data_IF_180994770699
#
_entry.id   IF_180994770699
#
_cell.length_a   1.000
_cell.length_b   1.000
_cell.length_c   1.000
_cell.angle_alpha   90.00
_cell.angle_beta   90.00
_cell.angle_gamma   90.00
#
_symmetry.space_group_name_H-M   'P 1'
#
loop_
_entity.id
_entity.type
_entity.pdbx_description
1 polymer ?
#
# COMPACT_ATOMS: atom_id res chain seq x y z
N UNK A 1 -0.32 -28.18 -21.60
CA UNK A 1 0.04 -27.42 -20.60
C UNK A 1 -0.06 -26.03 -20.93
N UNK A 2 0.81 -25.48 -22.00
CA UNK A 2 0.54 -24.09 -22.02
C UNK A 2 -0.98 -23.20 -22.21
N UNK A 3 -1.82 -24.01 -22.70
CA UNK A 3 -3.36 -23.77 -22.40
C UNK A 3 -4.03 -23.37 -21.05
N UNK A 4 -3.66 -24.08 -20.04
CA UNK A 4 -4.06 -24.23 -18.73
C UNK A 4 -3.08 -23.06 -17.98
N UNK A 5 -2.02 -22.56 -18.77
CA UNK A 5 -0.94 -21.29 -18.09
C UNK A 5 -1.46 -20.50 -18.38
N UNK A 6 -2.31 -19.89 -20.07
CA UNK A 6 -2.49 -18.58 -20.50
C UNK A 6 -3.86 -18.63 -19.22
N UNK A 7 -4.66 -19.38 -19.39
CA UNK A 7 -6.12 -19.64 -18.53
C UNK A 7 -6.02 -19.15 -17.29
N UNK A 8 -5.37 -19.72 -16.66
CA UNK A 8 -4.92 -19.13 -15.09
C UNK A 8 -4.17 -17.81 -15.08
N UNK A 9 -3.19 -17.54 -15.87
CA UNK A 9 -2.53 -15.81 -16.08
C UNK A 9 -3.66 -14.96 -16.46
N UNK A 10 -4.63 -15.46 -17.28
CA UNK A 10 -5.91 -14.73 -17.46
C UNK A 10 -6.68 -14.38 -16.47
N UNK A 11 -7.34 -15.15 -15.67
CA UNK A 11 -7.93 -15.01 -14.52
C UNK A 11 -7.09 -14.63 -13.40
N UNK A 12 -5.52 -14.81 -13.32
CA UNK A 12 -4.94 -14.04 -12.27
C UNK A 12 -4.85 -12.50 -12.87
N UNK A 13 -4.86 -12.22 -13.69
CA UNK A 13 -4.84 -10.73 -14.44
C UNK A 13 -6.16 -9.93 -14.38
N UNK A 14 -7.25 -10.76 -14.21
CA UNK A 14 -8.53 -10.43 -13.90
C UNK A 14 -9.16 -10.22 -12.27
N UNK A 15 -8.24 -10.41 -11.53
CA UNK A 15 -8.40 -10.40 -10.13
C UNK A 15 -7.32 -9.65 -9.38
N UNK A 16 -6.24 -9.20 -10.27
CA UNK A 16 -5.64 -7.67 -9.84
C UNK A 16 -6.46 -6.58 -10.13
N UNK A 17 -6.96 -5.64 -9.08
CA UNK A 17 -7.16 -4.62 -9.20
C UNK A 17 -6.60 -3.66 -9.80
N UNK A 18 -7.06 -2.56 -10.81
CA UNK A 18 -6.29 -1.81 -11.42
C UNK A 18 -5.30 -1.24 -10.37
N UNK A 19 -5.86 -0.38 -9.13
CA UNK A 19 -5.27 -0.06 -8.06
C UNK A 19 -4.06 -0.39 -7.72
N UNK A 20 -4.11 -1.91 -7.78
CA UNK A 20 -2.73 -2.93 -7.63
C UNK A 20 -1.81 -2.78 -8.00
N UNK A 21 -2.21 -2.71 -9.74
CA UNK A 21 -1.15 -3.22 -10.47
C UNK A 21 -0.85 -1.45 -10.17
N UNK A 22 -1.68 -0.39 -10.40
CA UNK A 22 -1.14 1.29 -10.11
C UNK A 22 0.33 1.51 -9.42
N UNK A 23 -0.34 0.62 -8.23
CA UNK A 23 0.64 0.65 -6.97
C UNK A 23 1.70 0.18 -6.74
N UNK A 24 1.87 -0.87 -7.56
CA UNK A 24 2.93 -1.98 -7.69
C UNK A 24 4.04 -1.42 -8.85
N UNK A 25 3.42 -0.42 -10.03
CA UNK A 25 3.65 0.34 -10.64
C UNK A 25 4.98 2.00 -10.40
N UNK A 26 4.04 2.34 -9.57
CA UNK A 26 4.12 3.64 -8.70
C UNK A 26 5.71 2.71 -7.84
N UNK A 27 5.42 2.35 -6.76
CA UNK A 27 6.15 2.15 -6.18
C UNK A 27 7.88 1.19 -7.04
N UNK A 28 7.28 0.68 -8.05
CA UNK A 28 8.70 0.48 -8.80
C UNK A 28 9.10 1.33 -9.79
N UNK A 29 8.54 2.48 -9.96
CA UNK A 29 9.34 3.79 -10.34
C UNK A 29 9.57 4.72 -9.69
N UNK A 30 9.15 4.78 -8.22
CA UNK A 30 9.78 5.54 -7.10
C UNK A 30 10.86 4.96 -6.62
N UNK A 31 11.37 3.24 -6.54
CA UNK A 31 12.34 2.69 -6.43
C UNK A 31 13.80 2.92 -7.36
N UNK A 32 13.26 3.51 -8.60
CA UNK A 32 14.32 3.31 -9.99
C UNK A 32 14.69 5.18 -9.95
N UNK A 33 13.90 5.97 -9.52
CA UNK A 33 13.60 7.01 -10.06
C UNK A 33 13.02 7.94 -8.92
N UNK A 34 13.33 7.37 -7.68
CA UNK A 34 12.73 8.36 -6.64
C UNK A 34 13.68 9.48 -6.14
N UNK A 35 15.10 9.66 -6.30
CA UNK A 35 15.82 10.35 -6.14
C UNK A 35 15.92 11.38 -7.30
N UNK A 36 15.37 11.45 -7.93
CA UNK A 36 15.01 12.36 -9.25
C UNK A 36 13.64 12.60 -9.53
N UNK A 37 12.40 12.15 -9.39
CA UNK A 37 11.03 12.19 -8.71
C UNK A 37 10.58 12.80 -7.69
N UNK A 38 10.94 12.50 -6.65
CA UNK A 38 10.88 13.51 -5.43
C UNK A 38 10.82 14.24 -5.09
N UNK A 39 12.34 15.13 -5.36
CA UNK A 39 12.58 16.43 -5.63
C UNK A 39 11.63 17.62 -6.26
N UNK A 40 11.80 16.57 -7.90
CA UNK A 40 10.87 17.60 -8.58
C UNK A 40 9.43 17.79 -8.57
N UNK A 41 9.02 16.51 -7.77
CA UNK A 41 7.37 16.42 -7.11
C UNK A 41 7.61 17.74 -6.11
N UNK A 42 8.28 17.80 -5.13
CA UNK A 42 8.87 18.71 -3.87
C UNK A 42 8.67 20.06 -4.61
N UNK A 43 9.31 19.80 -5.31
CA UNK A 43 9.80 21.38 -5.52
C UNK A 43 8.24 21.83 -6.80
N UNK A 44 7.84 21.07 -7.50
CA UNK A 44 6.00 22.00 -8.10
C UNK A 44 5.38 22.14 -6.78
N UNK A 45 5.48 20.92 -5.82
CA UNK A 45 4.38 20.86 -4.70
C UNK A 45 4.51 22.67 -3.74
N UNK A 46 6.26 22.62 -3.58
CA UNK A 46 6.27 24.14 -3.26
C UNK A 46 6.25 25.50 -3.42
N UNK A 47 6.48 25.73 -5.32
CA UNK A 47 6.24 26.71 -5.69
C UNK A 47 4.71 27.10 -5.85
N UNK A 48 4.01 25.42 -5.89
CA UNK A 48 2.26 25.84 -5.63
C UNK A 48 1.77 26.33 -4.06
N UNK A 49 2.60 25.86 -3.36
CA UNK A 49 2.45 26.57 -2.17
C UNK A 49 2.47 27.96 -1.80
N UNK A 50 3.61 28.60 -2.70
CA UNK A 50 4.02 29.62 -2.74
C UNK A 50 3.07 30.43 -3.42
N UNK A 51 2.39 29.90 -4.16
CA UNK A 51 1.63 31.13 -5.07
C UNK A 51 0.27 30.90 -4.11
N UNK A 52 -0.05 30.12 -3.73
CA UNK A 52 -1.27 30.14 -2.45
C UNK A 52 -1.11 31.34 -1.35
N UNK A 53 0.13 30.90 -0.76
CA UNK A 53 0.84 31.80 0.44
C UNK A 53 0.78 33.20 -0.36
N UNK A 54 1.34 33.34 -1.04
CA UNK A 54 0.89 35.08 -1.66
C UNK A 54 -0.05 35.68 -1.89
N UNK A 55 -0.68 35.04 -2.19
CA UNK A 55 -2.62 35.21 -3.03
C UNK A 55 -3.28 35.01 -0.98
N UNK A 56 -2.94 34.53 -0.65
CA UNK A 56 -3.50 34.52 0.77
C UNK A 56 -2.89 35.76 1.78
N UNK A 57 -1.75 35.58 2.09
CA UNK A 57 -0.90 37.15 2.55
C UNK A 57 -1.57 38.56 2.12
N UNK A 58 -2.20 38.72 0.71
CA UNK A 58 -2.46 39.99 0.01
C UNK A 58 -4.37 40.07 0.49
N UNK A 59 -4.42 38.68 0.40
CA UNK A 59 -6.50 39.40 0.99
C UNK A 59 -6.00 38.99 2.14
N UNK A 60 -5.05 38.11 3.26
CA UNK A 60 -5.65 38.86 4.85
C UNK A 60 -4.89 40.25 4.99
N UNK A 61 -4.06 41.18 4.22
CA UNK A 61 -3.83 42.53 4.10
C UNK A 61 -4.83 43.11 3.83
N UNK A 62 -6.14 43.00 2.44
CA UNK A 62 -6.50 43.63 1.81
C UNK A 62 -8.02 43.71 2.75
N UNK A 63 -8.26 42.62 3.36
CA UNK A 63 -9.47 42.24 4.12
C UNK A 63 -9.71 42.35 5.62
N UNK A 64 -8.43 42.23 6.55
CA UNK A 64 -8.12 42.52 7.82
C UNK A 64 -7.54 44.01 7.96
N UNK A 65 -7.09 44.71 6.82
CA UNK A 65 -5.83 45.61 7.17
C UNK A 65 -4.79 45.28 7.86
N UNK A 66 -4.23 44.20 7.67
CA UNK A 66 -3.55 43.42 8.52
C UNK A 66 -1.48 44.11 8.01
N UNK A 67 -0.82 44.52 8.86
CA UNK A 67 0.39 44.40 8.02
C UNK A 67 0.83 43.04 7.65
N UNK A 68 1.86 43.26 6.71
CA UNK A 68 2.59 42.18 6.00
C UNK A 68 3.33 41.14 7.09
N UNK A 69 3.73 41.54 7.93
CA UNK A 69 4.36 40.74 9.23
C UNK A 69 3.34 39.91 10.01
N UNK A 70 2.09 40.24 10.37
CA UNK A 70 1.19 40.11 10.87
C UNK A 70 0.40 38.97 9.64
N UNK A 71 0.53 39.43 8.66
CA UNK A 71 -0.21 38.31 7.75
C UNK A 71 0.81 36.74 7.40
N UNK A 72 1.99 37.25 7.38
CA UNK A 72 2.99 36.08 7.01
C UNK A 72 2.99 35.64 8.70
N UNK A 73 2.84 35.78 9.56
CA UNK A 73 2.75 35.16 11.05
C UNK A 73 1.51 34.08 10.83
N UNK A 74 0.63 34.75 10.60
CA UNK A 74 -0.96 34.09 10.94
C UNK A 74 -0.61 32.83 9.58
N UNK A 75 -0.50 33.28 8.41
CA UNK A 75 -0.12 32.19 6.94
C UNK A 75 0.72 31.08 7.87
N UNK A 76 1.86 31.76 8.60
CA UNK A 76 2.77 30.23 8.99
C UNK A 76 2.43 29.48 10.19
N UNK A 77 1.55 30.09 11.13
CA UNK A 77 0.83 29.10 12.04
C UNK A 77 0.02 28.27 11.51
N UNK A 78 -1.05 28.80 10.73
CA UNK A 78 -1.95 28.33 10.15
C UNK A 78 -1.49 26.93 9.21
N UNK A 79 -0.37 27.59 8.13
CA UNK A 79 -0.04 26.30 7.29
C UNK A 79 0.92 24.78 8.48
N UNK A 80 1.30 25.11 9.25
CA UNK A 80 2.29 24.41 10.41
C UNK A 80 0.72 24.09 10.95
N UNK A 81 -0.21 24.57 11.48
CA UNK A 81 -1.26 23.45 11.76
C UNK A 81 -2.01 22.53 10.89
N UNK A 82 -1.71 23.10 9.59
CA UNK A 82 -2.50 22.06 8.49
C UNK A 82 -1.28 20.44 8.66
N UNK A 83 -0.11 21.52 8.38
CA UNK A 83 0.84 20.03 8.17
C UNK A 83 0.78 19.49 9.47
N UNK A 84 0.97 19.63 10.71
CA UNK A 84 0.72 18.74 11.85
C UNK A 84 -0.56 18.09 11.60
N UNK A 85 -1.46 18.18 11.39
CA UNK A 85 -2.65 17.44 11.23
C UNK A 85 -2.77 16.52 10.19
N UNK A 86 -2.23 17.22 8.81
CA UNK A 86 -2.38 16.12 7.85
C UNK A 86 -1.08 14.50 7.95
N UNK A 87 -0.18 15.25 8.63
CA UNK A 87 1.20 14.45 8.89
C UNK A 87 1.00 13.31 10.05
N UNK A 88 -0.13 13.77 11.40
CA UNK A 88 -0.89 13.02 11.83
C UNK A 88 -1.87 11.99 11.24
N UNK A 89 -2.52 12.53 10.75
CA UNK A 89 -3.53 11.50 9.86
C UNK A 89 -3.12 10.79 9.10
N UNK A 90 -2.14 11.06 7.98
CA UNK A 90 -1.12 9.92 7.42
C UNK A 90 -0.23 8.92 7.99
N UNK A 91 0.27 9.46 9.18
CA UNK A 91 0.87 8.31 9.90
C UNK A 91 0.11 7.57 10.71
N UNK A 92 -1.22 8.08 11.03
CA UNK A 92 -2.59 6.82 11.54
C UNK A 92 -2.63 6.10 10.67
N UNK A 93 -2.95 6.60 9.58
CA UNK A 93 -3.40 5.47 8.38
C UNK A 93 -2.53 4.93 8.09
N UNK A 94 -1.24 5.02 7.89
CA UNK A 94 -0.02 4.16 7.24
C UNK A 94 0.03 3.06 8.51
N UNK A 95 0.12 3.66 9.67
CA UNK A 95 0.27 2.49 10.94
C UNK A 95 -1.27 1.21 11.21
N UNK A 96 -2.35 1.65 10.60
CA UNK A 96 -3.48 0.70 10.81
C UNK A 96 -3.23 0.14 9.46
N UNK A 97 -2.59 0.34 8.30
CA UNK A 97 -2.34 -0.04 7.05
C UNK A 97 -1.31 -1.17 7.30
N UNK A 98 -0.29 -1.00 7.91
CA UNK A 98 0.47 -1.56 8.20
C UNK A 98 0.38 -2.90 9.05
N UNK A 99 -0.58 -2.65 10.17
CA UNK A 99 -1.10 -3.45 11.03
C UNK A 99 -1.98 -4.64 10.24
N UNK A 100 -2.21 -3.88 9.16
CA UNK A 100 -3.39 -5.14 8.27
C UNK A 100 -3.01 -5.68 7.59
N UNK A 101 -1.89 -5.49 7.08
CA UNK A 101 -0.96 -5.85 5.85
C UNK A 101 -0.17 -7.24 6.76
N UNK A 102 0.14 -6.60 8.20
CA UNK A 102 0.90 -8.31 8.96
C UNK A 102 0.18 -9.29 9.35
N UNK A 103 -1.34 -8.65 9.68
CA UNK A 103 -2.26 -9.76 9.99
C UNK A 103 -2.34 -10.37 9.22
N UNK A 104 -2.91 -9.63 7.69
CA UNK A 104 -3.31 -10.46 6.44
C UNK A 104 -1.84 -11.31 6.53
N UNK A 105 -0.66 -11.03 6.17
CA UNK A 105 0.22 -12.16 5.84
C UNK A 105 0.57 -13.16 7.30
N UNK A 106 0.16 -12.65 8.63
CA UNK A 106 0.45 -13.87 9.33
C UNK A 106 -0.59 -15.13 9.21
N UNK A 107 -2.07 -14.77 8.86
CA UNK A 107 -3.27 -15.40 8.79
C UNK A 107 -2.91 -16.15 7.01
N UNK A 108 -2.30 -15.69 5.79
CA UNK A 108 -1.88 -16.43 4.94
C UNK A 108 -0.65 -17.34 4.95
N UNK A 109 0.40 -17.09 5.81
CA UNK A 109 1.25 -18.00 6.78
C UNK A 109 0.98 -19.31 7.20
N UNK A 110 -0.55 -19.11 8.45
CA UNK A 110 -1.28 -20.21 8.84
C UNK A 110 -1.94 -20.95 8.46
N UNK A 111 -2.77 -20.47 6.83
CA UNK A 111 -3.50 -20.74 5.89
C UNK A 111 -2.09 -21.74 5.49
N UNK A 112 -1.01 -21.19 5.06
CA UNK A 112 -0.20 -22.18 4.07
C UNK A 112 0.48 -23.26 4.62
N UNK A 113 0.81 -22.92 6.36
CA UNK A 113 1.10 -23.76 7.32
C UNK A 113 -0.17 -25.37 7.62
N UNK A 114 -1.00 -25.52 7.68
CA UNK A 114 -2.15 -25.78 8.17
C UNK A 114 -2.38 -26.75 6.68
N UNK A 115 -2.62 -26.29 5.52
CA UNK A 115 -2.30 -26.95 4.14
C UNK A 115 -1.40 -27.62 3.83
N UNK A 116 -0.12 -27.23 4.27
CA UNK A 116 1.14 -28.20 4.21
C UNK A 116 0.84 -29.37 5.24
N UNK A 117 0.48 -29.45 6.55
CA UNK A 117 0.10 -30.06 7.67
C UNK A 117 -0.92 -31.35 6.64
N UNK A 118 -2.15 -30.62 6.20
CA UNK A 118 -3.44 -31.39 5.71
C UNK A 118 -2.42 -32.27 4.50
N UNK A 119 -2.06 -32.02 3.41
CA UNK A 119 -0.88 -32.61 2.53
C UNK A 119 -0.46 -33.75 3.20
N UNK A 120 0.61 -32.96 4.26
CA UNK A 120 1.48 -34.31 4.81
C UNK A 120 0.57 -35.77 5.02
N UNK A 121 -0.60 -35.29 6.53
CA UNK A 121 -1.28 -36.23 6.78
C UNK A 121 -1.91 -37.17 5.69
N UNK A 122 -2.52 -36.07 4.32
CA UNK A 122 -3.29 -37.42 3.03
C UNK A 122 -2.17 -38.45 2.57
N UNK A 123 -0.94 -37.64 2.72
CA UNK A 123 0.19 -38.54 2.39
C UNK A 123 0.25 -39.82 3.50
N UNK A 124 0.61 -39.34 4.16
CA UNK A 124 0.64 -40.55 5.47
C UNK A 124 -0.27 -41.91 5.22
N UNK A 125 -1.54 -40.96 5.00
CA UNK A 125 -3.23 -42.10 4.93
C UNK A 125 -2.74 -42.74 3.63
N UNK A 126 -2.44 -42.06 2.63
CA UNK A 126 -2.29 -42.57 1.61
C UNK A 126 -1.57 -43.99 1.38
N UNK A 127 -0.23 -44.20 1.99
CA UNK A 127 1.05 -44.63 2.23
C UNK A 127 1.14 -45.97 3.32
N UNK A 128 -0.03 -45.41 4.46
CA UNK A 128 -0.60 -46.47 4.72
C UNK A 128 -1.99 -47.41 4.90
N UNK A 129 -2.60 -47.09 3.95
CA UNK A 129 -4.02 -47.34 3.37
C UNK A 129 -3.28 -48.19 1.78
N UNK A 130 -2.17 -48.31 1.00
CA UNK A 130 -2.34 -48.48 -0.10
C UNK A 130 -1.57 -50.10 0.26
N UNK A 131 -0.66 -50.38 1.87
CA UNK A 131 -0.64 -51.86 1.95
C UNK A 131 -1.84 -52.65 2.44
N UNK A 132 -3.02 -51.58 3.07
CA UNK A 132 -4.33 -52.37 3.10
C UNK A 132 -5.05 -53.02 2.02
N UNK A 133 -5.12 -51.85 1.04
CA UNK A 133 -5.76 -52.45 -0.14
C UNK A 133 -5.01 -53.97 -1.13
N UNK A 134 -3.83 -53.58 -0.51
CA UNK A 134 -3.10 -54.43 -1.55
C UNK A 134 -3.11 -56.21 -0.80
N UNK A 135 -3.42 -55.94 0.19
CA UNK A 135 -3.50 -56.95 1.24
C UNK A 135 -5.17 -57.81 0.71
N UNK A 136 -6.09 -57.26 0.61
CA UNK A 136 -7.01 -57.46 0.04
C UNK A 136 -7.63 -57.57 -1.47
N UNK A 137 -6.56 -57.77 -2.01
CA UNK A 137 -6.17 -58.11 -3.40
C UNK A 137 -5.75 -59.82 -3.65
N UNK A 138 -5.23 -60.26 -2.51
CA UNK A 138 -4.26 -61.43 -2.01
C UNK A 138 -4.95 -62.29 -1.46
N UNK A 139 -6.22 -62.13 -0.90
CA UNK A 139 -7.10 -63.03 0.10
C UNK A 139 -8.30 -63.22 -0.40
#
# INVERSE_FOLDING_TARGET
MLTRFSANLSAYWRRIDKKTVGLVVALFISVLFGDTLLPLLGHVLHVLIEVVESVLEHLLEAAFGLSARQAQVILFYSALLIMLYLAWRLSRKAYFTALRVVATAQERGRAIANSAKAVAWFRTMVMIGAPGASLYLFT
#
